data_IF_047945857145
#
_entry.id   IF_047945857145
#
_cell.length_a   1.000
_cell.length_b   1.000
_cell.length_c   1.000
_cell.angle_alpha   90.00
_cell.angle_beta   90.00
_cell.angle_gamma   90.00
#
_symmetry.space_group_name_H-M   'P 1'
#
loop_
_entity.id
_entity.type
_entity.pdbx_description
1 polymer ?
#
# COMPACT_ATOMS: atom_id res chain seq x y z
N UNK A 1 -7.04 -19.56 17.91
CA UNK A 1 -6.37 -20.86 17.63
C UNK A 1 -6.41 -21.02 16.30
N UNK A 2 -5.44 -21.81 16.09
CA UNK A 2 -5.19 -22.20 14.60
C UNK A 2 -5.53 -23.68 14.00
N UNK A 3 -6.27 -23.56 12.72
CA UNK A 3 -7.24 -24.98 12.14
C UNK A 3 -5.88 -25.86 11.23
N UNK A 4 -4.81 -24.78 10.61
CA UNK A 4 -4.00 -25.49 9.88
C UNK A 4 -2.88 -24.40 9.55
N UNK A 5 -1.73 -24.79 9.73
CA UNK A 5 -0.37 -24.72 9.10
C UNK A 5 0.38 -24.99 8.10
N UNK A 6 0.66 -23.91 7.26
CA UNK A 6 1.43 -24.09 5.76
C UNK A 6 2.96 -23.21 5.81
N UNK A 7 3.53 -24.25 5.98
CA UNK A 7 4.90 -23.32 6.25
C UNK A 7 5.65 -23.85 4.63
N UNK A 8 6.43 -22.75 4.07
CA UNK A 8 7.23 -23.29 2.96
C UNK A 8 8.01 -24.12 2.87
N UNK A 9 7.72 -25.37 2.74
CA UNK A 9 8.31 -26.77 2.39
C UNK A 9 9.01 -26.57 1.26
N UNK A 10 10.09 -26.28 1.00
CA UNK A 10 11.19 -27.33 0.05
C UNK A 10 12.87 -26.77 -0.37
N UNK A 11 12.89 -25.73 0.76
CA UNK A 11 14.43 -25.15 0.35
C UNK A 11 14.74 -25.09 2.07
N UNK A 12 15.71 -25.64 1.88
CA UNK A 12 16.66 -26.24 3.45
C UNK A 12 17.46 -24.74 3.80
N UNK A 13 17.12 -23.76 3.28
CA UNK A 13 17.36 -22.30 3.95
C UNK A 13 16.47 -21.55 5.20
N UNK A 14 16.76 -21.50 6.25
CA UNK A 14 15.75 -20.79 7.14
C UNK A 14 15.75 -19.21 7.23
N UNK A 15 16.67 -18.86 6.30
CA UNK A 15 16.62 -17.63 6.05
C UNK A 15 16.13 -17.12 4.25
N UNK A 16 15.75 -17.59 3.51
CA UNK A 16 15.29 -17.22 2.13
C UNK A 16 13.55 -17.38 2.25
N UNK A 17 12.80 -18.79 3.01
CA UNK A 17 11.81 -18.88 2.83
C UNK A 17 11.43 -19.11 4.25
N UNK A 18 11.45 -18.01 5.20
CA UNK A 18 11.09 -18.29 6.52
C UNK A 18 9.60 -17.65 6.62
N UNK A 19 8.56 -18.58 5.92
CA UNK A 19 7.36 -17.98 5.68
C UNK A 19 6.59 -19.30 6.38
N UNK A 20 5.59 -18.85 7.34
CA UNK A 20 4.10 -19.22 7.07
C UNK A 20 3.25 -19.14 7.67
N UNK A 21 2.21 -19.53 7.29
CA UNK A 21 0.44 -19.14 7.32
C UNK A 21 -0.32 -19.89 7.94
N UNK A 22 -0.86 -19.18 9.00
CA UNK A 22 -1.69 -19.69 9.74
C UNK A 22 -3.42 -19.56 9.52
N UNK A 23 -4.30 -20.70 9.36
CA UNK A 23 -5.22 -20.50 9.00
C UNK A 23 -6.24 -20.26 10.77
N UNK A 24 -7.21 -19.80 10.92
CA UNK A 24 -7.70 -19.38 12.32
C UNK A 24 -9.05 -19.91 12.01
N UNK A 25 -9.22 -21.01 13.15
CA UNK A 25 -10.45 -21.80 13.65
C UNK A 25 -12.08 -20.71 13.57
N UNK A 26 -12.06 -19.38 13.17
CA UNK A 26 -13.06 -18.62 13.00
C UNK A 26 -12.50 -16.97 12.74
N UNK A 27 -13.49 -16.45 12.21
CA UNK A 27 -12.99 -14.96 11.35
C UNK A 27 -12.34 -14.16 13.08
N UNK A 28 -11.71 -13.52 12.61
CA UNK A 28 -11.19 -12.33 13.27
C UNK A 28 -11.46 -10.71 13.06
N UNK A 29 -11.31 -10.04 13.70
CA UNK A 29 -12.63 -8.72 13.32
C UNK A 29 -11.74 -7.90 12.36
N UNK A 30 -12.15 -6.71 12.44
CA UNK A 30 -12.80 -5.51 11.09
C UNK A 30 -11.45 -5.41 10.19
N UNK A 31 -9.84 -5.43 11.12
CA UNK A 31 -8.46 -5.09 10.66
C UNK A 31 -8.24 -6.00 9.63
N UNK A 32 -8.75 -6.13 8.29
CA UNK A 32 -8.07 -7.12 7.25
C UNK A 32 -6.79 -5.73 6.83
N UNK A 33 -6.13 -6.47 5.20
CA UNK A 33 -5.59 -5.65 4.79
C UNK A 33 -5.16 -6.38 3.42
N UNK A 34 -5.11 -5.52 2.19
CA UNK A 34 -4.56 -6.50 1.04
C UNK A 34 -3.21 -6.54 0.87
N UNK A 35 -3.12 -7.83 -0.25
CA UNK A 35 -1.71 -8.30 -0.32
C UNK A 35 -1.55 -7.38 -1.87
N UNK A 36 -0.30 -7.53 -1.53
CA UNK A 36 0.30 -7.23 -3.20
C UNK A 36 1.33 -8.76 -3.99
N UNK A 37 0.02 -9.14 -5.13
CA UNK A 37 0.73 -9.66 -5.75
C UNK A 37 1.27 -9.16 -6.80
N UNK A 38 0.57 -8.15 -7.41
CA UNK A 38 1.40 -7.78 -9.13
C UNK A 38 2.51 -6.76 -8.77
N UNK A 39 3.05 -6.11 -9.87
CA UNK A 39 4.58 -5.61 -10.01
C UNK A 39 5.34 -5.96 -8.54
N UNK A 40 5.32 -6.64 -7.84
CA UNK A 40 6.18 -6.82 -6.90
C UNK A 40 6.80 -5.47 -5.84
N UNK A 41 8.29 -5.97 -5.56
CA UNK A 41 9.37 -4.57 -4.65
C UNK A 41 9.80 -4.23 -5.33
N UNK A 42 10.12 -2.70 -5.27
CA UNK A 42 11.38 -2.18 -6.12
C UNK A 42 12.15 -1.22 -4.87
N UNK A 43 13.47 -1.52 -5.39
CA UNK A 43 14.42 -0.28 -4.37
C UNK A 43 13.79 0.70 -4.26
N UNK A 44 14.45 2.04 -3.36
CA UNK A 44 13.42 2.30 -2.78
C UNK A 44 11.89 3.13 -2.57
N UNK A 45 11.53 2.19 -2.54
CA UNK A 45 9.70 1.51 -2.21
C UNK A 45 10.00 2.06 -0.88
N UNK A 46 8.62 3.65 -0.40
CA UNK A 46 8.55 3.85 0.82
C UNK A 46 7.35 2.43 1.54
N UNK A 47 7.70 1.75 2.88
CA UNK A 47 7.26 1.31 3.21
C UNK A 47 6.98 1.72 4.69
N UNK A 48 6.11 0.97 5.80
CA UNK A 48 5.81 1.04 6.71
C UNK A 48 5.73 -0.60 7.71
N UNK A 49 6.67 -0.68 8.66
CA UNK A 49 6.99 -1.83 9.43
C UNK A 49 5.89 -1.68 10.68
N UNK A 50 5.53 -2.66 11.01
CA UNK A 50 4.81 -2.72 11.94
C UNK A 50 4.59 -3.56 13.03
N UNK A 51 5.58 -3.25 14.43
CA UNK A 51 6.45 -4.25 15.42
C UNK A 51 5.77 -4.66 16.79
N UNK A 52 6.21 -5.27 17.99
CA UNK A 52 6.01 -5.14 19.33
C UNK A 52 7.21 -5.73 19.78
N UNK A 53 8.46 -5.57 18.95
CA UNK A 53 9.56 -6.01 19.40
C UNK A 53 10.52 -5.17 20.52
N UNK A 54 11.04 -5.65 21.13
CA UNK A 54 12.26 -4.90 22.60
C UNK A 54 12.94 -3.92 21.70
N UNK A 55 13.24 -2.84 21.91
CA UNK A 55 14.25 -1.86 21.56
C UNK A 55 15.87 -2.19 22.06
N UNK A 56 15.98 -3.10 23.40
CA UNK A 56 16.83 -3.40 23.94
C UNK A 56 17.08 -4.97 24.44
N UNK A 57 18.32 -4.92 24.93
CA UNK A 57 18.28 -6.40 25.93
C UNK A 57 18.36 -5.86 27.74
N UNK A 58 17.52 -6.44 28.29
CA UNK A 58 17.13 -6.10 30.11
C UNK A 58 15.64 -6.65 30.20
N UNK A 59 15.74 -6.52 31.15
CA UNK A 59 14.39 -7.32 32.04
C UNK A 59 13.27 -6.67 32.52
N UNK A 60 13.31 -5.64 31.88
CA UNK A 60 11.64 -4.55 32.22
C UNK A 60 11.34 -3.98 30.76
N UNK A 61 10.65 -5.37 30.18
CA UNK A 61 10.13 -4.90 28.24
C UNK A 61 8.26 -4.85 28.58
N UNK A 62 7.99 -3.53 28.29
CA UNK A 62 6.91 -3.61 27.86
C UNK A 62 6.70 -3.96 26.39
N UNK A 63 5.94 -4.82 25.44
CA UNK A 63 5.78 -4.61 24.19
C UNK A 63 4.68 -3.57 24.23
N UNK A 64 5.29 -3.01 23.52
CA UNK A 64 4.41 -1.49 22.72
C UNK A 64 4.46 -1.67 20.99
N UNK A 65 3.33 -1.18 20.64
CA UNK A 65 3.10 -0.84 18.55
C UNK A 65 3.88 -0.11 17.99
N UNK A 66 5.31 -0.23 17.30
CA UNK A 66 5.86 0.33 16.94
C UNK A 66 5.29 0.61 15.41
N UNK A 67 5.14 1.89 14.26
CA UNK A 67 5.17 1.91 13.17
C UNK A 67 6.08 2.60 12.92
N UNK A 68 7.35 1.92 12.37
CA UNK A 68 8.23 2.55 11.33
C UNK A 68 8.11 2.75 9.96
N UNK A 69 8.31 3.68 9.81
CA UNK A 69 8.38 4.14 8.08
C UNK A 69 9.83 3.95 7.90
N UNK A 70 10.31 3.60 6.46
CA UNK A 70 11.44 3.20 6.44
C UNK A 70 11.39 3.06 4.47
N UNK A 71 12.29 2.33 3.87
CA UNK A 71 12.55 2.17 2.20
C UNK A 71 13.12 0.80 2.24
N UNK A 72 13.00 0.76 1.39
CA UNK A 72 13.32 -0.52 0.66
C UNK A 72 15.04 -0.63 0.33
N UNK A 73 16.25 -0.80 0.55
CA UNK A 73 17.22 -0.67 -0.01
C UNK A 73 17.60 -1.56 -1.03
N UNK A 74 17.75 -2.89 -1.19
CA UNK A 74 17.68 -3.86 -2.02
C UNK A 74 16.76 -4.78 -2.07
N UNK A 75 16.13 -5.39 -3.26
CA UNK A 75 15.44 -6.74 -3.61
C UNK A 75 15.92 -7.85 -4.56
N UNK A 76 15.80 -8.58 -3.66
CA UNK A 76 16.70 -10.39 -4.06
C UNK A 76 16.49 -10.42 -5.21
N UNK A 77 17.62 -10.82 -5.81
CA UNK A 77 17.89 -11.37 -7.34
C UNK A 77 18.77 -12.23 -7.38
N UNK A 78 19.69 -12.49 -6.31
CA UNK A 78 20.45 -13.66 -6.28
C UNK A 78 20.08 -15.36 -5.62
N UNK A 79 20.13 -16.29 -6.46
CA UNK A 79 19.48 -17.64 -6.49
C UNK A 79 20.47 -18.24 -4.92
N UNK A 80 21.63 -17.91 -5.56
CA UNK A 80 22.86 -18.75 -4.35
C UNK A 80 22.46 -17.74 -3.03
N UNK A 81 22.13 -18.68 -1.89
CA UNK A 81 21.57 -18.45 -0.22
C UNK A 81 22.78 -18.14 0.34
N UNK A 82 23.71 -18.25 -0.11
CA UNK A 82 24.89 -18.23 0.98
C UNK A 82 26.33 -16.88 0.32
N UNK A 83 26.44 -16.49 -0.77
CA UNK A 83 27.28 -15.51 -1.46
C UNK A 83 26.48 -13.79 -1.01
N UNK A 84 27.59 -13.02 -1.25
CA UNK A 84 27.09 -11.67 -0.82
C UNK A 84 25.89 -11.29 -1.56
N UNK A 85 24.85 -11.00 -1.22
CA UNK A 85 23.80 -10.39 -1.96
C UNK A 85 22.26 -10.88 -1.36
N UNK A 86 21.30 -10.04 -1.76
CA UNK A 86 19.77 -10.39 -1.20
C UNK A 86 18.94 -11.68 -1.72
N UNK A 87 18.82 -12.56 -1.12
CA UNK A 87 18.84 -13.61 -1.73
C UNK A 87 17.24 -13.87 -2.48
N UNK A 88 16.95 -14.51 -3.45
CA UNK A 88 15.91 -14.58 -4.26
C UNK A 88 14.21 -14.59 -3.11
N UNK A 89 13.01 -14.01 -3.07
CA UNK A 89 12.33 -13.91 -2.58
C UNK A 89 12.02 -13.15 -1.14
N UNK A 90 13.38 -12.64 -1.11
CA UNK A 90 13.37 -11.74 0.00
C UNK A 90 13.89 -10.32 -0.47
N UNK A 91 13.79 -8.85 0.68
CA UNK A 91 14.18 -7.71 0.24
C UNK A 91 15.10 -6.90 1.58
N UNK A 92 15.80 -5.88 1.65
CA UNK A 92 16.21 -5.66 2.45
C UNK A 92 15.91 -3.95 3.14
N UNK A 93 15.97 -3.50 4.18
CA UNK A 93 15.78 -2.40 4.74
C UNK A 93 16.55 -1.76 5.68
N UNK A 94 17.22 -0.72 5.95
CA UNK A 94 17.88 -0.32 7.08
C UNK A 94 17.32 -1.10 8.36
N UNK A 95 17.82 -0.97 9.47
CA UNK A 95 17.44 -1.47 10.74
C UNK A 95 15.98 -0.47 11.29
N UNK A 96 14.93 -1.60 11.39
CA UNK A 96 13.59 -1.39 11.47
C UNK A 96 12.82 -2.37 12.69
N UNK A 97 13.57 -4.03 12.64
CA UNK A 97 12.72 -4.60 13.14
C UNK A 97 13.87 -4.93 14.46
N UNK A 98 13.57 -5.53 15.46
CA UNK A 98 14.06 -5.62 16.75
C UNK A 98 13.68 -7.46 16.82
N UNK A 99 14.49 -7.66 18.01
CA UNK A 99 13.85 -9.12 18.94
C UNK A 99 12.22 -9.08 19.27
N UNK A 100 11.55 -10.19 18.98
CA UNK A 100 10.74 -9.91 18.97
C UNK A 100 9.07 -9.73 17.57
N UNK A 101 9.94 -8.75 16.52
CA UNK A 101 9.59 -8.49 15.67
C UNK A 101 9.60 -9.60 14.62
N UNK A 102 10.03 -10.90 14.89
CA UNK A 102 9.62 -12.19 13.53
C UNK A 102 8.57 -11.94 13.41
N UNK A 103 7.77 -12.23 12.25
CA UNK A 103 6.27 -12.20 11.76
C UNK A 103 5.95 -11.13 11.24
N UNK A 104 6.59 -9.73 11.93
CA UNK A 104 6.00 -8.16 11.47
C UNK A 104 5.63 -8.02 10.12
N UNK A 105 4.50 -7.28 9.60
CA UNK A 105 4.24 -6.78 8.12
C UNK A 105 5.16 -6.11 7.69
N UNK A 106 5.82 -5.94 6.48
CA UNK A 106 6.11 -4.59 5.84
C UNK A 106 4.56 -4.58 4.88
N UNK A 107 4.22 -2.78 5.34
CA UNK A 107 3.50 -2.58 4.17
C UNK A 107 3.78 -1.47 3.15
N UNK A 108 3.24 -1.42 2.35
CA UNK A 108 3.40 -0.41 1.07
C UNK A 108 2.65 0.89 1.33
N UNK A 109 2.98 2.08 0.45
CA UNK A 109 2.41 3.43 1.15
C UNK A 109 0.39 3.25 1.06
N UNK A 110 0.30 2.54 0.37
CA UNK A 110 -1.44 1.72 -0.14
C UNK A 110 -1.92 1.23 1.12
N UNK A 111 -1.28 0.98 1.97
CA UNK A 111 -1.56 -0.37 3.26
C UNK A 111 -1.56 -1.68 2.63
N UNK A 112 -1.32 -2.29 1.64
CA UNK A 112 -0.92 -3.26 1.25
C UNK A 112 0.55 -4.14 2.08
N UNK A 113 0.03 -5.26 2.52
CA UNK A 113 1.16 -5.84 2.83
C UNK A 113 1.80 -6.70 1.65
N UNK A 114 2.81 -6.62 1.32
CA UNK A 114 4.25 -7.22 0.93
C UNK A 114 5.04 -7.88 1.14
N UNK A 115 5.20 -8.07 2.23
CA UNK A 115 6.71 -8.51 2.95
C UNK A 115 6.67 -8.85 4.60
N UNK A 116 7.47 -9.78 5.06
CA UNK A 116 7.11 -10.28 6.40
C UNK A 116 8.45 -10.38 7.10
N UNK A 117 8.65 -9.56 8.05
CA UNK A 117 10.21 -9.56 8.80
C UNK A 117 10.45 -11.21 9.23
N UNK A 118 12.09 -11.05 9.15
CA UNK A 118 12.24 -12.72 9.02
C UNK A 118 13.27 -12.34 9.91
N UNK A 119 14.56 -11.80 10.18
CA UNK A 119 15.49 -11.74 10.65
C UNK A 119 16.53 -10.25 10.21
N UNK A 120 16.85 -9.84 11.59
CA UNK A 120 18.08 -8.94 11.30
C UNK A 120 18.86 -9.31 10.47
N UNK A 121 20.27 -8.70 9.81
CA UNK A 121 21.46 -8.86 9.25
C UNK A 121 22.32 -8.26 10.01
N UNK A 122 23.58 -8.89 10.20
CA UNK A 122 24.69 -8.10 11.28
C UNK A 122 25.83 -9.38 11.00
N UNK A 123 26.95 -8.43 12.00
CA UNK A 123 28.37 -9.31 12.32
C UNK A 123 28.25 -10.55 13.61
N UNK A 124 26.95 -10.79 14.39
CA UNK A 124 27.07 -11.49 15.26
C UNK A 124 25.78 -12.62 15.68
N UNK A 125 25.11 -12.70 16.51
CA UNK A 125 24.17 -13.50 16.66
C UNK A 125 23.24 -13.26 17.71
N UNK A 126 23.74 -11.72 18.84
CA UNK A 126 23.05 -11.49 20.08
C UNK A 126 22.88 -9.76 19.37
N UNK A 127 22.11 -9.54 18.17
CA UNK A 127 21.41 -8.38 18.09
C UNK A 127 20.89 -7.46 19.13
N UNK A 128 21.02 -6.05 19.49
CA UNK A 128 20.28 -5.00 19.79
C UNK A 128 19.55 -4.17 18.39
N UNK A 129 18.48 -3.62 18.18
CA UNK A 129 17.98 -3.47 17.28
C UNK A 129 19.28 -2.26 16.33
N UNK A 130 19.92 -1.49 17.08
CA UNK A 130 20.66 -0.39 17.24
C UNK A 130 21.65 -1.10 16.77
N UNK A 131 22.08 -2.12 16.02
CA UNK A 131 23.25 -3.03 15.91
C UNK A 131 23.25 -3.88 14.93
N UNK A 132 22.23 -4.05 14.32
CA UNK A 132 21.31 -4.49 12.71
C UNK A 132 22.14 -3.48 12.16
N UNK A 133 22.46 -4.17 10.60
CA UNK A 133 22.88 -3.28 9.33
C UNK A 133 21.70 -2.77 8.23
N UNK A 134 21.43 -4.07 8.45
CA UNK A 134 19.73 -4.53 7.91
C UNK A 134 18.64 -5.41 8.35
N UNK A 135 17.74 -4.84 7.90
CA UNK A 135 16.67 -6.01 8.31
C UNK A 135 16.49 -6.76 6.79
N UNK A 136 16.02 -8.50 6.88
CA UNK A 136 15.37 -9.06 6.19
C UNK A 136 14.14 -9.36 6.49
N UNK A 137 13.66 -9.11 5.04
CA UNK A 137 11.93 -9.71 4.96
C UNK A 137 11.63 -10.29 3.63
N UNK A 138 10.94 -11.54 3.97
CA UNK A 138 10.03 -12.27 3.10
C UNK A 138 9.33 -11.52 2.02
N UNK A 139 9.53 -11.64 1.11
CA UNK A 139 8.43 -11.25 0.03
C UNK A 139 7.52 -11.68 -0.35
N UNK A 140 5.87 -11.15 -0.10
CA UNK A 140 4.72 -12.19 -0.34
C UNK A 140 4.53 -12.63 -1.82
N UNK A 141 5.01 -12.11 -2.10
CA UNK A 141 4.65 -12.18 -4.16
C UNK A 141 5.69 -13.32 -4.13
N UNK A 142 6.68 -13.69 -3.61
CA UNK A 142 7.41 -14.76 -3.96
C UNK A 142 7.24 -15.98 -3.53
N UNK A 143 6.12 -16.14 -2.55
CA UNK A 143 5.37 -17.28 -2.09
C UNK A 143 4.15 -17.30 -2.31
N UNK A 144 3.43 -16.85 -3.41
CA UNK A 144 2.74 -16.80 -3.86
C UNK A 144 1.24 -17.91 -4.01
N UNK A 145 1.61 -18.65 -4.35
CA UNK A 145 1.55 -20.67 -4.10
C UNK A 145 1.02 -20.81 -2.63
N UNK A 146 1.41 -20.32 -1.65
CA UNK A 146 1.65 -20.62 -0.58
C UNK A 146 0.40 -19.89 -0.02
N UNK A 147 0.39 -18.85 -0.36
CA UNK A 147 -0.69 -17.18 -0.40
C UNK A 147 -2.29 -18.00 -0.63
N UNK A 148 -2.10 -19.04 -1.78
CA UNK A 148 -3.30 -19.04 -2.40
C UNK A 148 -4.34 -20.34 -1.76
N UNK A 149 -2.62 -21.07 -1.64
CA UNK A 149 -3.25 -22.11 -0.58
C UNK A 149 -3.73 -22.30 0.66
N UNK A 150 -3.74 -21.18 1.61
CA UNK A 150 -4.04 -20.96 2.72
C UNK A 150 -5.25 -19.95 2.83
N UNK A 151 -5.55 -19.25 1.81
CA UNK A 151 -6.98 -18.67 1.61
C UNK A 151 -7.86 -19.73 0.88
N UNK A 152 -7.29 -20.25 0.38
CA UNK A 152 -8.24 -21.43 -0.31
C UNK A 152 -8.33 -22.94 1.14
N UNK A 153 -7.64 -23.08 1.79
CA UNK A 153 -8.18 -23.80 3.10
C UNK A 153 -8.86 -22.96 4.10
N UNK A 154 -8.87 -21.61 4.29
CA UNK A 154 -9.56 -20.62 4.98
C UNK A 154 -11.09 -20.62 4.42
N UNK A 155 -11.20 -20.74 3.20
CA UNK A 155 -12.65 -20.56 2.73
C UNK A 155 -12.87 -19.30 2.07
N UNK A 156 -11.97 -18.55 2.44
CA UNK A 156 -12.40 -17.05 2.09
C UNK A 156 -11.34 -16.34 0.85
N UNK A 157 -12.26 -15.52 0.41
CA UNK A 157 -11.60 -14.82 -0.97
C UNK A 157 -10.32 -14.05 -0.66
N UNK A 158 -9.26 -14.11 -1.30
CA UNK A 158 -7.95 -13.02 -1.26
C UNK A 158 -8.58 -11.68 -1.61
N UNK A 159 -7.60 -10.72 -0.65
CA UNK A 159 -8.13 -9.14 -1.39
C UNK A 159 -6.84 -8.82 -1.62
N UNK A 160 -6.60 -8.43 -2.97
CA UNK A 160 -5.37 -7.74 -3.48
C UNK A 160 -5.47 -6.31 -3.71
N UNK A 161 -4.45 -5.70 -3.86
CA UNK A 161 -3.96 -4.41 -3.63
C UNK A 161 -4.73 -3.41 -4.97
N UNK A 162 -4.32 -4.53 -5.99
CA UNK A 162 -5.36 -4.20 -7.08
C UNK A 162 -6.87 -4.01 -7.05
N UNK A 163 -7.75 -4.29 -6.11
CA UNK A 163 -8.47 -4.93 -6.50
C UNK A 163 -9.40 -3.16 -5.55
N UNK A 164 -10.24 -2.69 -6.13
CA UNK A 164 -11.25 -1.82 -5.80
C UNK A 164 -11.59 -2.06 -4.73
N UNK A 165 -11.44 -2.29 -3.56
CA UNK A 165 -12.13 -2.75 -2.13
C UNK A 165 -11.75 -4.16 -1.69
N UNK A 166 -12.33 -4.36 0.13
CA UNK A 166 -12.33 -5.52 0.08
C UNK A 166 -13.36 -6.79 -0.37
N UNK A 167 -13.43 -7.98 -0.59
CA UNK A 167 -13.97 -8.97 -1.55
C UNK A 167 -15.57 -9.14 -0.94
N UNK A 168 -15.56 -8.87 0.70
CA UNK A 168 -16.63 -8.76 1.83
C UNK A 168 -17.79 -7.73 1.91
N UNK A 169 -16.80 -7.01 1.13
CA UNK A 169 -17.51 -4.88 0.78
C UNK A 169 -18.89 -5.35 0.14
N UNK A 170 -19.61 -4.17 0.48
CA UNK A 170 -21.37 -4.45 -0.15
C UNK A 170 -21.01 -3.21 -1.71
N UNK A 171 -21.37 -3.93 -2.55
CA UNK A 171 -20.82 -2.84 -3.47
C UNK A 171 -22.85 -1.99 -3.65
N UNK A 172 -22.34 -0.68 -4.40
CA UNK A 172 -23.68 -0.13 -5.01
C UNK A 172 -24.96 -0.05 -4.98
N UNK A 173 -25.31 0.30 -4.20
CA UNK A 173 -27.18 -0.38 -4.49
C UNK A 173 -27.25 -1.36 -3.02
N UNK A 174 -26.24 -2.12 -2.29
CA UNK A 174 -26.65 -2.87 -1.75
C UNK A 174 -27.10 -2.47 -0.28
N UNK A 175 -27.87 -3.28 0.41
CA UNK A 175 -28.27 -2.63 1.77
C UNK A 175 -26.96 -2.27 2.67
N UNK A 176 -26.99 -1.57 3.64
CA UNK A 176 -25.60 -1.53 4.66
C UNK A 176 -26.35 -0.71 6.05
N UNK A 177 -25.43 -0.76 6.92
CA UNK A 177 -25.96 -0.66 8.42
C UNK A 177 -24.73 0.53 8.99
N UNK A 178 -24.17 0.68 7.96
CA UNK A 178 -22.86 2.08 8.47
C UNK A 178 -21.70 1.93 7.15
N UNK A 179 -20.84 3.02 7.14
CA UNK A 179 -20.24 3.26 5.87
C UNK A 179 -18.80 1.98 5.34
N UNK A 180 -19.06 1.48 6.92
CA UNK A 180 -17.21 0.48 6.53
C UNK A 180 -17.76 -0.71 5.58
N UNK A 181 -18.83 -1.27 5.86
CA UNK A 181 -19.57 -2.39 5.01
C UNK A 181 -19.70 -1.94 3.74
N UNK A 182 -19.20 -0.79 3.01
CA UNK A 182 -19.64 -0.21 1.67
C UNK A 182 -18.53 -0.74 0.70
N UNK A 183 -18.02 -0.88 -0.24
CA UNK A 183 -17.06 -0.69 -1.21
C UNK A 183 -16.65 0.91 -1.49
N UNK A 184 -17.85 1.06 -1.33
CA UNK A 184 -17.45 3.19 -1.45
C UNK A 184 -16.72 3.94 -0.03
N UNK A 185 -16.66 2.88 0.84
CA UNK A 185 -16.48 3.35 2.44
C UNK A 185 -17.95 4.29 2.63
N UNK A 186 -19.36 4.23 2.06
CA UNK A 186 -20.06 5.14 2.02
C UNK A 186 -21.91 4.46 2.24
N UNK A 187 -22.43 4.54 3.42
CA UNK A 187 -23.50 4.03 3.50
C UNK A 187 -24.42 5.67 3.37
N UNK A 188 -25.31 5.12 2.65
CA UNK A 188 -26.18 6.73 1.89
C UNK A 188 -27.41 6.69 3.21
N UNK A 189 -27.72 7.99 3.51
CA UNK A 189 -28.97 8.01 4.15
C UNK A 189 -30.06 7.12 4.08
N UNK A 190 -30.30 6.60 2.78
CA UNK A 190 -31.35 5.62 2.60
C UNK A 190 -31.30 4.09 2.53
N UNK A 191 -29.68 3.80 3.37
CA UNK A 191 -29.33 2.43 3.68
C UNK A 191 -28.63 1.83 3.08
N UNK A 192 -28.20 2.44 1.94
CA UNK A 192 -27.63 1.86 0.55
C UNK A 192 -26.06 1.98 0.62
N UNK A 193 -25.01 1.41 0.17
CA UNK A 193 -23.42 1.60 -0.49
C UNK A 193 -23.89 2.32 -1.56
N UNK A 194 -23.30 3.86 -1.21
CA UNK A 194 -22.47 4.23 -2.85
C UNK A 194 -22.25 3.66 -3.74
N UNK A 195 -22.79 4.03 -4.90
CA UNK A 195 -21.69 3.39 -6.38
C UNK A 195 -20.80 3.80 -6.73
N UNK A 196 -19.46 3.60 -6.52
CA UNK A 196 -18.45 3.97 -7.26
C UNK A 196 -18.15 3.91 -8.57
N UNK A 197 -17.34 4.99 -9.05
CA UNK A 197 -17.75 5.55 -10.38
C UNK A 197 -16.40 6.22 -10.69
N UNK A 198 -15.88 6.46 -12.37
CA UNK A 198 -15.02 6.91 -12.47
C UNK A 198 -15.56 7.93 -13.94
N UNK A 199 -16.61 7.92 -14.47
CA UNK A 199 -17.81 8.67 -15.28
C UNK A 199 -18.57 8.40 -15.36
N UNK A 200 -19.80 9.23 -15.68
CA UNK A 200 -21.07 9.05 -15.86
C UNK A 200 -21.60 7.55 -16.03
N UNK A 201 -21.13 6.74 -16.86
CA UNK A 201 -21.22 5.68 -17.58
C UNK A 201 -21.30 4.88 -16.76
N UNK A 202 -20.47 4.84 -15.44
CA UNK A 202 -20.62 4.09 -14.77
C UNK A 202 -21.75 3.72 -12.98
N UNK A 203 -22.05 5.07 -13.07
CA UNK A 203 -23.44 5.00 -13.08
C UNK A 203 -24.70 4.74 -13.27
N UNK A 204 -25.30 4.35 -12.57
CA UNK A 204 -27.13 3.42 -12.61
C UNK A 204 -27.91 4.63 -13.26
N UNK A 205 -29.63 4.24 -12.94
CA UNK A 205 -30.35 4.74 -12.41
C UNK A 205 -30.74 6.40 -13.15
N UNK A 206 -29.67 6.82 -13.81
CA UNK A 206 -30.08 8.18 -14.21
C UNK A 206 -28.57 9.31 -12.77
N UNK A 207 -28.32 8.04 -12.74
CA UNK A 207 -27.02 9.12 -11.44
C UNK A 207 -25.93 10.01 -12.46
N UNK A 208 -25.26 10.43 -11.77
CA UNK A 208 -23.91 11.21 -12.16
C UNK A 208 -22.88 11.22 -11.53
N UNK A 209 -22.06 10.67 -12.14
CA UNK A 209 -20.21 10.58 -11.29
C UNK A 209 -20.06 11.99 -10.67
N UNK A 210 -19.70 11.98 -9.37
CA UNK A 210 -19.53 13.19 -8.82
C UNK A 210 -17.67 12.79 -8.89
N UNK A 211 -17.00 13.43 -9.66
CA UNK A 211 -15.72 13.06 -9.97
C UNK A 211 -14.71 13.49 -8.94
N UNK A 212 -15.25 14.61 -7.88
CA UNK A 212 -14.94 15.29 -6.87
C UNK A 212 -14.85 13.72 -5.85
N UNK A 213 -16.04 13.24 -5.37
CA UNK A 213 -16.16 12.48 -4.51
C UNK A 213 -15.90 10.77 -4.73
N UNK A 214 -16.10 10.94 -6.06
CA UNK A 214 -15.54 8.81 -6.61
C UNK A 214 -17.21 8.07 -6.59
N UNK A 215 -18.05 8.81 -6.41
CA UNK A 215 -19.33 7.92 -6.31
C UNK A 215 -20.66 8.41 -7.26
N UNK A 216 -21.56 7.90 -7.46
CA UNK A 216 -22.71 8.29 -7.99
C UNK A 216 -23.90 8.74 -7.09
N UNK A 217 -24.16 10.03 -7.28
CA UNK A 217 -25.10 10.97 -6.81
C UNK A 217 -26.51 10.97 -7.75
N UNK A 218 -27.05 11.22 -7.21
CA UNK A 218 -28.42 11.87 -7.80
C UNK A 218 -28.51 13.50 -8.22
N UNK A 219 -28.56 13.60 -9.44
CA UNK A 219 -28.97 14.68 -10.05
C UNK A 219 -29.45 16.18 -9.16
N UNK A 220 -30.38 15.50 -8.10
CA UNK A 220 -30.96 16.52 -7.86
C UNK A 220 -30.25 16.76 -6.17
N UNK A 221 -29.44 16.56 -5.57
CA UNK A 221 -27.94 16.73 -5.01
C UNK A 221 -26.59 17.28 -4.93
N UNK A 222 -26.47 17.48 -6.31
CA UNK A 222 -25.40 17.93 -7.09
C UNK A 222 -26.10 19.79 -6.33
N UNK A 223 -24.90 20.20 -5.80
CA UNK A 223 -25.19 21.83 -5.17
C UNK A 223 -25.28 22.72 -6.75
N UNK A 224 -26.46 22.70 -7.16
CA UNK A 224 -26.74 23.58 -8.78
C UNK A 224 -25.54 23.94 -8.54
N UNK A 225 -24.35 23.97 -9.13
CA UNK A 225 -23.31 25.37 -9.31
C UNK A 225 -24.22 26.39 -10.65
N UNK A 226 -24.13 27.69 -9.38
CA UNK A 226 -25.08 28.57 -9.85
C UNK A 226 -24.45 28.83 -12.05
N UNK A 227 -25.49 28.44 -12.15
CA UNK A 227 -25.33 29.01 -13.81
C UNK A 227 -24.29 29.18 -14.22
N UNK A 228 -23.41 28.90 -15.24
CA UNK A 228 -22.18 29.91 -16.12
C UNK A 228 -22.95 30.03 -16.87
N UNK A 229 -23.87 31.25 -16.58
CA UNK A 229 -24.58 32.52 -17.40
C UNK A 229 -23.12 32.64 -18.14
N UNK A 230 -23.68 32.33 -19.50
CA UNK A 230 -22.50 32.71 -20.56
C UNK A 230 -23.20 34.19 -21.32
N UNK A 231 -23.37 34.91 -20.20
CA UNK A 231 -22.92 36.61 -20.35
C UNK A 231 -22.52 36.84 -22.43
N UNK A 232 -22.67 36.32 -23.00
CA UNK A 232 -22.06 36.82 -24.56
C UNK A 232 -22.25 38.24 -24.34
N UNK A 233 -20.79 38.56 -23.36
CA UNK A 233 -20.51 39.96 -23.89
C UNK A 233 -19.50 39.83 -24.89
N UNK A 234 -20.06 40.69 -25.93
CA UNK A 234 -19.20 40.89 -27.35
C UNK A 234 -18.06 41.93 -26.34
N UNK A 235 -16.99 41.33 -26.47
CA UNK A 235 -15.87 41.66 -26.64
C UNK A 235 -15.12 42.72 -27.62
N UNK A 236 -15.28 44.15 -27.68
CA UNK A 236 -14.77 44.63 -28.44
C UNK A 236 -13.63 44.62 -28.25
N UNK A 237 -12.92 44.46 -29.74
CA UNK A 237 -11.91 44.65 -30.57
C UNK A 237 -10.75 45.75 -30.06
N UNK A 238 -10.03 45.92 -29.20
CA UNK A 238 -8.99 46.53 -29.10
C UNK A 238 -7.86 46.23 -29.55
N UNK A 239 -7.55 46.56 -30.67
CA UNK A 239 -6.23 46.11 -31.43
C UNK A 239 -5.13 46.75 -30.55
N UNK A 240 -4.07 46.49 -29.98
CA UNK A 240 -2.81 46.39 -29.17
C UNK A 240 -1.65 45.84 -30.09
N UNK A 241 -0.66 46.79 -30.25
CA UNK A 241 0.44 46.24 -31.26
C UNK A 241 1.73 45.36 -30.56
N UNK A 242 1.98 44.01 -31.55
CA UNK A 242 2.84 42.77 -31.24
C UNK A 242 4.29 43.48 -30.89
N UNK A 243 4.33 44.69 -30.93
CA UNK A 243 6.20 44.76 -30.92
C UNK A 243 6.67 44.58 -29.77
N UNK A 244 6.74 44.36 -28.74
CA UNK A 244 6.96 44.81 -27.32
C UNK A 244 7.68 43.24 -26.64
N UNK A 245 7.75 42.16 -26.94
CA UNK A 245 8.02 40.78 -26.23
C UNK A 245 9.38 40.51 -26.71
N UNK A 246 10.48 41.12 -27.99
CA UNK A 246 11.78 40.38 -28.40
C UNK A 246 13.04 41.54 -27.83
N UNK A 247 13.25 41.70 -26.69
CA UNK A 247 13.64 42.58 -25.72
C UNK A 247 14.68 42.00 -24.64
N UNK A 248 14.23 41.13 -24.64
CA UNK A 248 14.48 40.16 -22.78
C UNK A 248 15.60 39.34 -22.68
N UNK A 249 15.80 38.87 -24.05
CA UNK A 249 16.68 37.22 -24.17
C UNK A 249 17.86 37.46 -24.66
N UNK A 250 19.32 38.84 -24.61
CA UNK A 250 20.07 39.29 -24.90
C UNK A 250 21.08 39.61 -23.67
N UNK A 251 20.54 39.76 -22.50
CA UNK A 251 21.61 39.73 -21.41
C UNK A 251 21.61 38.51 -20.21
N UNK A 252 21.58 37.40 -20.93
CA UNK A 252 21.65 36.24 -20.07
C UNK A 252 23.26 35.34 -19.90
N UNK A 253 23.96 35.58 -21.39
CA UNK A 253 24.68 34.45 -21.66
C UNK A 253 26.43 35.29 -21.06
N UNK A 254 26.89 35.78 -19.85
CA UNK A 254 28.53 35.67 -19.66
C UNK A 254 28.47 36.15 -18.24
N UNK A 255 28.97 35.11 -17.54
CA UNK A 255 30.12 35.24 -16.76
C UNK A 255 30.12 33.43 -15.88
N UNK A 256 31.24 32.76 -16.36
CA UNK A 256 32.37 32.14 -15.03
C UNK A 256 32.65 31.22 -16.19
N UNK A 257 34.28 31.50 -16.74
CA UNK A 257 35.17 30.70 -16.34
C UNK A 257 35.81 31.86 -15.83
N UNK A 258 36.82 31.43 -14.72
CA UNK A 258 38.25 31.45 -14.11
C UNK A 258 38.62 30.89 -12.90
N UNK A 259 39.21 29.72 -12.68
CA UNK A 259 39.96 29.75 -11.39
C UNK A 259 39.12 28.96 -11.36
#
# INVERSE_FOLDING_TARGET
>A
RGRALFPALGRVSKCADDLALVVLDGPVGEFRRPLRREGGIEPLEPITVIGFGAPGSGDNYVAVRRHVATIVEDVGTSDEPNQEGVSVGTFETPPVLCDGDAGAPAMAASGAVIGIGASPIGPSVDFTCEEAFHNRFIRLDSHWDLVEQAFAEAGEPLWLESDPGPPWSLEGGQSCDGDSVCASELCLDDGRCAQLCRADRDCSGGELCSLDAGYCVSPDELPFSQTCSLVAGASRRSDAPIWAILALLALGTRRRQAR
#
